data_IF_246621752492
#
_entry.id   IF_246621752492
#
_cell.length_a   1.000
_cell.length_b   1.000
_cell.length_c   1.000
_cell.angle_alpha   90.00
_cell.angle_beta   90.00
_cell.angle_gamma   90.00
#
_symmetry.space_group_name_H-M   'P 1'
#
loop_
_entity.id
_entity.type
_entity.pdbx_description
1 polymer ?
#
# COMPACT_ATOMS: atom_id res chain seq x y z
N UNK A 1 -8.25 -23.17 0.34
CA UNK A 1 -7.09 -22.44 0.11
C UNK A 1 -5.40 -23.02 0.19
N UNK A 2 -4.97 -22.46 -0.67
CA UNK A 2 -2.95 -22.94 -1.00
C UNK A 2 -2.20 -22.38 -0.11
N UNK A 3 -1.61 -23.49 1.16
CA UNK A 3 -1.19 -23.79 2.08
C UNK A 3 0.72 -22.84 2.03
N UNK A 4 1.00 -22.87 1.17
CA UNK A 4 1.84 -22.37 0.50
C UNK A 4 2.67 -20.74 1.02
N UNK A 5 3.72 -21.11 1.47
CA UNK A 5 3.84 -19.69 2.15
C UNK A 5 4.09 -18.64 0.72
N UNK A 6 3.60 -17.75 1.87
CA UNK A 6 4.08 -16.17 0.50
C UNK A 6 5.50 -16.18 0.37
N UNK A 7 5.86 -15.81 -0.82
CA UNK A 7 6.85 -15.16 -1.25
C UNK A 7 6.90 -13.75 -0.43
N UNK A 8 6.17 -13.24 -0.59
CA UNK A 8 5.68 -11.54 -0.97
C UNK A 8 4.28 -11.33 -0.04
N UNK A 9 4.31 -9.99 0.75
CA UNK A 9 3.34 -9.67 0.85
C UNK A 9 3.36 -8.31 0.37
N UNK A 10 1.90 -7.94 -0.63
CA UNK A 10 1.63 -6.59 -1.34
C UNK A 10 0.91 -5.95 -0.83
N UNK A 11 0.89 -4.49 -0.18
CA UNK A 11 0.33 -3.65 0.38
C UNK A 11 -1.12 -3.06 -0.57
N UNK A 12 -2.18 -3.38 -0.43
CA UNK A 12 -3.29 -3.36 -1.21
C UNK A 12 -4.46 -2.78 -1.09
N UNK A 13 -4.61 -1.58 -2.32
CA UNK A 13 -5.80 -0.66 -2.13
C UNK A 13 -7.00 -0.60 -3.05
N UNK A 14 -6.93 -2.20 -3.65
CA UNK A 14 -8.21 -2.42 -5.05
C UNK A 14 -7.83 -1.04 -5.91
N UNK A 15 -6.86 -0.32 -5.87
CA UNK A 15 -6.52 0.43 -6.99
C UNK A 15 -5.81 -0.14 -7.98
N UNK A 16 -5.34 0.40 -9.07
CA UNK A 16 -4.96 -0.01 -10.33
C UNK A 16 -3.29 0.07 -10.28
N UNK A 17 -2.76 0.84 -9.69
CA UNK A 17 -1.22 0.63 -9.45
C UNK A 17 -0.85 -0.88 -8.26
N UNK A 18 -1.74 -0.69 -7.04
CA UNK A 18 -1.50 -2.33 -6.16
C UNK A 18 -2.06 -3.18 -7.07
N UNK A 19 -3.17 -3.34 -7.97
CA UNK A 19 -3.19 -4.53 -8.84
C UNK A 19 -1.93 -5.10 -9.76
N UNK A 20 -1.32 -4.21 -10.30
CA UNK A 20 -0.21 -4.10 -11.60
C UNK A 20 0.91 -4.58 -10.95
N UNK A 21 1.34 -3.87 -9.15
CA UNK A 21 2.52 -3.95 -8.58
C UNK A 21 2.49 -5.12 -8.21
N UNK A 22 1.33 -6.29 -7.64
CA UNK A 22 1.34 -7.56 -7.38
C UNK A 22 1.49 -8.52 -8.56
N UNK A 23 0.76 -8.38 -10.21
CA UNK A 23 0.53 -9.13 -10.84
C UNK A 23 2.44 -9.35 -11.73
N UNK A 24 2.90 -7.83 -11.26
CA UNK A 24 4.54 -7.91 -11.90
C UNK A 24 5.42 -8.82 -11.16
N UNK A 25 5.21 -9.02 -10.10
CA UNK A 25 5.66 -10.14 -9.01
C UNK A 25 5.12 -11.69 -9.50
N UNK A 26 3.59 -11.55 -9.29
CA UNK A 26 3.20 -13.16 -10.14
C UNK A 26 3.73 -13.63 -11.16
N UNK A 27 3.56 -12.85 -12.45
CA UNK A 27 4.46 -13.18 -13.49
C UNK A 27 6.24 -13.44 -13.36
N UNK A 28 6.34 -13.46 -12.62
CA UNK A 28 7.86 -13.71 -12.17
C UNK A 28 7.91 -15.41 -11.34
N UNK A 29 6.92 -15.64 -11.13
CA UNK A 29 6.36 -17.29 -11.20
C UNK A 29 6.34 -17.41 -9.41
N UNK A 30 6.66 -16.03 -8.59
CA UNK A 30 6.18 -15.94 -7.40
C UNK A 30 4.83 -15.83 -6.36
N UNK A 31 4.66 -16.15 -5.73
CA UNK A 31 3.25 -16.29 -4.55
C UNK A 31 3.55 -15.50 -3.76
N UNK A 32 2.27 -14.45 -4.34
CA UNK A 32 2.16 -12.90 -3.50
C UNK A 32 0.80 -13.06 -2.84
N UNK A 33 0.95 -12.78 -1.69
CA UNK A 33 -0.86 -12.39 -0.75
C UNK A 33 -1.13 -11.00 -0.52
N UNK A 34 -1.66 -10.71 -0.63
CA UNK A 34 -2.50 -9.26 -0.43
C UNK A 34 -2.80 -8.59 0.31
N UNK A 35 -2.33 -7.73 1.18
CA UNK A 35 -3.23 -7.15 2.62
C UNK A 35 -3.98 -6.32 2.43
N UNK A 36 -5.09 -5.73 2.17
CA UNK A 36 -6.26 -5.04 2.41
C UNK A 36 -6.26 -4.40 3.99
N UNK A 37 -5.89 -3.32 3.80
CA UNK A 37 -5.70 -2.63 5.23
C UNK A 37 -7.17 -2.26 5.38
N UNK A 38 -7.76 -2.07 6.39
CA UNK A 38 -9.51 -1.59 7.06
C UNK A 38 -9.08 -1.16 8.44
N UNK A 39 -10.00 0.43 8.45
CA UNK A 39 -10.02 1.53 9.49
C UNK A 39 -11.71 1.80 9.48
N UNK A 40 -11.86 2.72 10.56
CA UNK A 40 -13.23 3.61 10.23
C UNK A 40 -13.23 4.82 8.85
N UNK A 41 -12.21 4.86 8.83
CA UNK A 41 -11.85 6.37 7.71
C UNK A 41 -11.65 5.31 6.02
N UNK A 42 -11.20 4.54 5.98
CA UNK A 42 -10.35 3.69 4.84
C UNK A 42 -11.08 1.79 4.76
N UNK A 43 -10.47 1.81 3.56
CA UNK A 43 -10.75 0.16 3.23
C UNK A 43 -12.34 -0.49 3.04
N UNK A 44 -11.75 -1.41 1.97
CA UNK A 44 -13.74 -1.96 1.22
C UNK A 44 -13.35 -3.78 1.16
N UNK A 45 -13.24 -3.62 2.45
CA UNK A 45 -13.60 -5.66 2.98
C UNK A 45 -14.67 -6.45 1.59
N UNK A 46 -15.63 -5.57 1.64
CA UNK A 46 -16.52 -6.78 1.12
C UNK A 46 -16.47 -6.56 -0.40
N UNK A 47 -15.45 -5.93 -0.84
CA UNK A 47 -15.16 -5.86 -2.25
C UNK A 47 -13.56 -6.70 -2.14
N UNK A 48 -13.07 -7.75 -1.65
CA UNK A 48 -12.14 -8.92 -1.28
C UNK A 48 -12.76 -9.52 -2.42
N UNK A 49 -14.30 -10.64 -2.21
CA UNK A 49 -14.39 -11.35 -3.42
C UNK A 49 -14.18 -10.96 -4.88
N UNK A 50 -14.67 -9.82 -5.02
CA UNK A 50 -14.47 -9.61 -5.78
C UNK A 50 -13.21 -9.19 -6.81
N UNK A 51 -12.25 -8.58 -5.83
CA UNK A 51 -11.03 -8.49 -6.35
C UNK A 51 -9.95 -9.93 -6.82
N UNK A 52 -10.34 -10.97 -5.78
CA UNK A 52 -10.13 -12.14 -6.40
C UNK A 52 -10.40 -12.92 -7.26
N UNK A 53 -11.43 -12.70 -7.67
CA UNK A 53 -12.08 -13.04 -8.77
C UNK A 53 -11.73 -12.48 -10.00
N UNK A 54 -11.97 -11.22 -10.18
CA UNK A 54 -11.64 -10.38 -11.33
C UNK A 54 -10.03 -10.31 -11.86
N UNK A 55 -8.95 -10.46 -10.66
CA UNK A 55 -7.98 -10.16 -10.76
C UNK A 55 -6.96 -11.26 -10.20
N UNK A 56 -7.78 -12.60 -10.25
CA UNK A 56 -6.67 -13.65 -9.52
C UNK A 56 -6.04 -13.55 -8.17
N UNK A 57 -6.03 -12.30 -7.30
CA UNK A 57 -5.12 -12.14 -6.51
C UNK A 57 -5.95 -12.92 -5.17
N UNK A 58 -4.74 -13.17 -4.06
CA UNK A 58 -5.05 -13.76 -2.93
C UNK A 58 -5.15 -12.42 -2.06
N UNK A 59 -6.52 -12.42 -1.40
CA UNK A 59 -6.20 -10.99 -0.74
C UNK A 59 -6.99 -10.94 1.06
N UNK A 60 -6.28 -10.65 1.64
CA UNK A 60 -6.54 -10.74 3.18
C UNK A 60 -6.95 -9.19 3.85
N UNK A 61 -7.96 -9.10 4.87
CA UNK A 61 -8.33 -7.99 4.89
C UNK A 61 -7.25 -8.28 6.97
N UNK A 62 -6.66 -6.93 6.55
CA UNK A 62 -5.79 -6.33 7.62
C UNK A 62 -6.77 -5.17 8.68
N UNK A 63 -7.28 -5.90 10.06
CA UNK A 63 -7.72 -4.50 10.61
C UNK A 63 -6.49 -3.59 11.40
N UNK A 64 -6.76 -2.33 11.18
CA UNK A 64 -5.21 -1.62 12.06
C UNK A 64 -6.62 -0.27 12.27
N UNK A 65 -8.02 -0.44 12.68
CA UNK A 65 -8.44 0.74 12.77
C UNK A 65 -8.49 1.48 14.47
N UNK A 66 -8.18 0.04 15.57
CA UNK A 66 -7.59 1.24 16.87
C UNK A 66 -6.10 1.57 16.69
N UNK A 67 -5.48 0.81 16.04
CA UNK A 67 -3.93 1.26 16.02
C UNK A 67 -4.04 2.47 14.99
N UNK A 68 -4.94 2.90 14.00
CA UNK A 68 -5.21 4.10 13.52
C UNK A 68 -5.58 5.34 14.21
N UNK A 69 -6.43 4.95 14.89
CA UNK A 69 -7.32 6.04 15.92
C UNK A 69 -6.59 6.29 17.07
N UNK A 70 -5.46 5.74 17.27
CA UNK A 70 -4.20 5.77 18.23
C UNK A 70 -3.65 6.83 17.69
N UNK A 71 -2.75 6.44 16.62
CA UNK A 71 -2.09 7.34 15.90
C UNK A 71 -2.61 8.96 15.65
N UNK A 72 -4.07 8.94 15.24
CA UNK A 72 -4.39 10.19 15.27
C UNK A 72 -4.55 11.09 16.93
N UNK A 73 -5.07 10.76 17.73
CA UNK A 73 -5.31 11.06 19.36
C UNK A 73 -3.88 11.24 19.24
N UNK A 74 -2.36 11.08 19.51
CA UNK A 74 -1.41 10.42 19.68
C UNK A 74 -0.69 11.76 18.94
N UNK A 75 -1.52 12.17 17.76
CA UNK A 75 -0.84 13.38 16.72
C UNK A 75 0.73 12.50 15.96
N UNK A 76 0.40 12.45 14.73
CA UNK A 76 1.30 11.92 14.02
C UNK A 76 2.45 12.77 14.06
N UNK A 77 4.01 11.44 13.66
CA UNK A 77 4.89 12.57 14.00
C UNK A 77 5.39 13.30 12.79
N UNK A 78 4.96 12.66 11.60
CA UNK A 78 5.03 13.64 10.31
C UNK A 78 4.22 14.92 10.05
N UNK A 79 3.15 15.11 10.60
CA UNK A 79 2.13 16.24 11.04
C UNK A 79 0.92 14.98 9.81
N UNK A 80 0.07 16.65 9.56
CA UNK A 80 -1.28 15.88 9.06
C UNK A 80 -0.98 16.79 7.74
N UNK A 81 -1.42 16.31 6.81
CA UNK A 81 -1.63 16.89 5.30
C UNK A 81 -2.53 18.49 5.09
N UNK A 82 -2.90 18.81 4.08
CA UNK A 82 -4.43 20.02 4.04
C UNK A 82 -5.24 19.93 4.95
N UNK A 83 -5.47 18.65 5.43
CA UNK A 83 -7.04 18.73 6.39
C UNK A 83 -6.35 17.38 7.43
N UNK A 84 -6.69 16.53 8.07
CA UNK A 84 -6.60 15.65 9.08
C UNK A 84 -6.38 13.77 8.74
N UNK A 85 -5.67 14.38 7.49
CA UNK A 85 -5.11 13.15 6.48
C UNK A 85 -3.49 13.08 7.12
N UNK A 86 -2.93 11.89 7.93
CA UNK A 86 -1.94 11.49 8.57
C UNK A 86 -1.26 10.89 6.95
N UNK A 87 -1.10 11.32 6.19
CA UNK A 87 -0.63 10.22 5.15
C UNK A 87 0.76 9.50 5.11
N UNK A 88 1.80 10.35 5.67
CA UNK A 88 2.79 9.40 5.97
C UNK A 88 3.16 8.59 6.94
N UNK A 89 2.27 9.37 8.08
CA UNK A 89 2.38 7.93 9.25
C UNK A 89 1.39 7.05 8.87
N UNK A 90 0.37 6.77 8.40
CA UNK A 90 -0.56 6.18 8.42
C UNK A 90 0.08 4.98 7.27
N UNK A 91 1.16 5.28 6.36
CA UNK A 91 1.92 4.76 5.46
C UNK A 91 2.73 3.60 6.22
N UNK A 92 3.38 4.43 7.67
CA UNK A 92 4.37 3.69 8.17
C UNK A 92 3.59 2.45 9.03
N UNK A 93 2.96 3.13 9.63
CA UNK A 93 1.51 1.94 10.56
C UNK A 93 1.72 1.19 9.53
N UNK A 94 0.93 0.67 8.10
CA UNK A 94 0.70 -0.11 7.40
C UNK A 94 1.84 -0.51 6.90
N UNK A 95 3.03 -0.23 6.88
CA UNK A 95 4.27 -0.92 6.45
C UNK A 95 4.92 -1.97 7.63
N UNK A 96 4.94 -1.36 8.56
CA UNK A 96 5.11 -1.83 10.10
C UNK A 96 4.16 -3.16 10.23
N UNK A 97 3.07 -3.00 10.13
CA UNK A 97 1.86 -4.12 10.64
C UNK A 97 2.48 -5.37 9.28
N UNK A 98 2.46 -4.73 8.06
CA UNK A 98 2.80 -6.06 6.68
C UNK A 98 3.78 -6.83 7.48
N UNK A 99 5.03 -5.85 7.75
CA UNK A 99 6.54 -6.20 8.12
C UNK A 99 6.43 -7.38 9.23
N UNK A 100 5.11 -7.01 10.50
CA UNK A 100 5.17 -8.15 11.33
C UNK A 100 4.69 -9.14 10.81
N UNK A 101 3.60 -8.89 9.56
CA UNK A 101 2.84 -10.29 8.95
C UNK A 101 3.36 -11.21 7.77
N UNK A 102 4.40 -10.46 7.67
CA UNK A 102 5.82 -10.97 6.81
C UNK A 102 6.31 -11.79 7.95
N UNK A 103 6.99 -11.48 9.19
CA UNK A 103 8.03 -12.12 9.28
C UNK A 103 7.22 -13.76 9.87
N UNK A 104 5.96 -13.33 10.72
CA UNK A 104 4.73 -14.15 11.38
C UNK A 104 4.87 -15.60 10.35
N UNK A 105 5.06 -15.06 8.91
CA UNK A 105 4.66 -16.34 7.98
C UNK A 105 5.83 -16.48 7.30
N UNK A 106 6.85 -16.16 7.44
CA UNK A 106 8.35 -16.61 6.63
C UNK A 106 8.15 -16.10 5.22
N UNK A 107 7.63 -15.03 4.67
CA UNK A 107 7.52 -14.33 3.50
C UNK A 107 9.01 -13.15 3.59
N UNK A 108 9.74 -13.44 2.16
CA UNK A 108 10.89 -12.70 1.94
C UNK A 108 10.84 -11.17 1.84
N UNK A 109 9.93 -10.51 1.38
CA UNK A 109 9.85 -9.32 1.30
C UNK A 109 8.33 -8.30 0.89
N UNK A 110 7.90 -7.34 1.28
CA UNK A 110 7.10 -6.44 1.02
C UNK A 110 7.04 -5.87 -0.60
N UNK A 111 5.71 -5.72 -1.28
CA UNK A 111 5.49 -5.30 -2.22
C UNK A 111 4.38 -3.94 -1.82
N UNK A 112 4.68 -2.49 -2.83
CA UNK A 112 3.74 -1.40 -2.58
C UNK A 112 3.37 -1.08 -3.54
N UNK A 113 2.32 -0.80 -4.44
CA UNK A 113 2.10 0.33 -5.68
C UNK A 113 2.20 1.40 -6.03
N UNK A 114 2.94 2.04 -5.09
CA UNK A 114 3.70 3.36 -5.15
C UNK A 114 4.47 3.47 -6.40
N UNK A 115 4.16 4.98 -6.98
CA UNK A 115 4.77 5.48 -7.99
C UNK A 115 5.51 6.88 -7.59
N UNK A 116 6.60 6.58 -8.56
CA UNK A 116 7.54 7.70 -7.64
C UNK A 116 6.99 9.22 -8.28
N UNK A 117 6.63 10.28 -7.69
CA UNK A 117 5.93 11.40 -7.98
C UNK A 117 4.49 11.63 -8.23
N UNK A 118 4.19 10.04 -7.87
CA UNK A 118 2.80 10.52 -8.64
C UNK A 118 1.65 11.16 -7.59
N UNK A 119 2.19 11.02 -6.20
CA UNK A 119 1.16 11.56 -5.06
C UNK A 119 2.52 12.77 -4.29
N UNK A 120 2.08 14.05 -3.90
CA UNK A 120 2.66 15.13 -3.72
C UNK A 120 3.17 15.33 -2.14
N UNK A 121 2.53 14.18 -1.53
CA UNK A 121 2.60 13.91 0.01
C UNK A 121 3.67 12.51 0.27
N UNK A 122 2.97 11.92 -0.64
CA UNK A 122 3.91 10.61 0.53
C UNK A 122 4.38 9.54 -1.07
N UNK A 123 4.69 10.21 -1.80
CA UNK A 123 5.46 9.34 -2.82
C UNK A 123 6.37 10.02 -3.72
N UNK A 124 7.05 11.42 -2.96
CA UNK A 124 8.13 11.90 -3.31
C UNK A 124 9.05 10.81 -3.10
N UNK A 125 10.48 11.45 -3.50
CA UNK A 125 11.37 10.64 -3.24
C UNK A 125 12.10 10.55 -1.46
N UNK A 126 12.04 11.61 -1.26
CA UNK A 126 12.12 12.19 0.45
C UNK A 126 10.88 11.36 1.74
N UNK A 127 10.31 11.79 1.22
CA UNK A 127 8.78 11.03 1.96
C UNK A 127 8.92 9.43 1.60
N UNK A 128 9.47 8.53 0.40
CA UNK A 128 9.59 7.39 0.63
C UNK A 128 10.26 6.86 0.93
N UNK A 129 11.48 7.40 1.40
CA UNK A 129 12.41 6.64 2.15
C UNK A 129 12.44 7.20 3.48
N UNK A 130 11.79 8.38 4.03
CA UNK A 130 11.12 8.14 5.27
C UNK A 130 10.04 7.04 5.29
N UNK A 131 9.38 7.08 4.89
CA UNK A 131 8.46 6.01 5.05
C UNK A 131 9.17 4.45 5.45
N UNK A 132 10.50 4.09 4.17
CA UNK A 132 10.82 2.59 4.08
C UNK A 132 11.57 3.03 5.59
N UNK A 133 12.85 3.74 6.25
CA UNK A 133 13.39 4.10 7.48
C UNK A 133 12.46 3.67 8.62
N UNK A 134 11.27 4.96 8.73
CA UNK A 134 10.65 4.37 10.17
C UNK A 134 9.86 3.15 10.27
N UNK A 135 9.51 2.54 9.07
CA UNK A 135 8.83 1.71 9.12
C UNK A 135 9.60 0.23 9.09
N UNK A 136 11.35 0.24 9.17
CA UNK A 136 12.36 -0.74 8.70
C UNK A 136 11.88 -1.38 8.03
N UNK A 137 11.70 -0.97 7.21
CA UNK A 137 11.37 -1.65 5.72
C UNK A 137 12.30 -1.74 4.48
N UNK A 138 13.15 -0.96 4.94
CA UNK A 138 13.92 -0.25 3.54
C UNK A 138 14.95 -1.36 2.37
N UNK A 139 15.20 -2.50 3.61
CA UNK A 139 15.81 -3.85 2.20
C UNK A 139 14.38 -4.05 1.69
N UNK A 140 13.55 -4.64 2.36
CA UNK A 140 12.48 -5.64 2.10
C UNK A 140 11.31 -4.73 1.49
N UNK A 141 11.28 -3.75 1.11
CA UNK A 141 10.45 -2.82 0.85
C UNK A 141 10.62 -2.58 -0.85
N UNK A 142 9.85 -3.45 -1.98
CA UNK A 142 9.94 -3.33 -3.17
C UNK A 142 9.31 -2.66 -3.71
N UNK A 143 8.89 -1.49 -4.32
CA UNK A 143 8.43 -0.63 -5.88
C UNK A 143 7.90 -0.81 -6.90
N UNK A 144 7.37 -2.60 -7.60
CA UNK A 144 7.74 -3.01 -8.89
C UNK A 144 7.79 -1.96 -10.04
N UNK A 145 6.29 -0.90 -9.85
CA UNK A 145 6.26 0.37 -11.05
C UNK A 145 7.62 0.96 -11.00
N UNK A 146 8.51 1.25 -10.11
CA UNK A 146 8.83 2.62 -9.98
C UNK A 146 10.21 2.37 -9.52
N UNK A 147 10.71 0.78 -9.42
CA UNK A 147 11.92 0.08 -9.23
C UNK A 147 13.06 0.71 -9.85
N UNK A 148 12.73 0.24 -11.32
CA UNK A 148 14.32 1.34 -12.07
C UNK A 148 14.60 2.49 -11.70
N UNK A 149 13.68 3.64 -10.97
CA UNK A 149 14.19 4.96 -10.47
C UNK A 149 14.65 4.40 -8.98
N UNK A 150 14.47 3.72 -8.87
CA UNK A 150 14.85 3.80 -6.77
C UNK A 150 16.32 2.80 -6.35
N UNK A 151 16.81 2.90 -5.54
CA UNK A 151 17.84 1.56 -5.10
C UNK A 151 17.20 0.47 -4.83
N UNK A 152 18.54 -0.61 -5.15
CA UNK A 152 18.13 -1.66 -5.47
C UNK A 152 17.49 -2.30 -3.91
N UNK A 153 16.65 -3.20 -4.21
CA UNK A 153 16.14 -3.67 -2.66
C UNK A 153 16.85 -5.29 -2.79
N UNK A 154 16.99 -5.61 -1.23
CA UNK A 154 17.32 -7.52 -1.01
C UNK A 154 16.57 -7.92 -1.77
N UNK A 155 15.01 -8.19 -2.24
CA UNK A 155 14.97 -9.69 -3.19
C UNK A 155 15.51 -9.47 -5.25
N UNK A 156 15.63 -8.09 -5.25
CA UNK A 156 16.59 -7.89 -6.62
C UNK A 156 17.95 -8.39 -6.32
N UNK A 157 18.62 -8.10 -5.39
CA UNK A 157 20.10 -8.02 -5.03
C UNK A 157 20.37 -9.70 -4.90
N UNK A 158 19.51 -10.41 -4.02
CA UNK A 158 19.36 -11.98 -4.43
C UNK A 158 19.21 -12.56 -5.61
N UNK A 159 18.89 -11.63 -6.76
CA UNK A 159 18.32 -12.51 -7.87
C UNK A 159 16.92 -13.21 -7.80
N UNK A 160 15.98 -12.95 -6.71
CA UNK A 160 14.77 -13.40 -6.23
C UNK A 160 13.79 -12.82 -6.78
N UNK A 161 13.67 -11.72 -7.39
CA UNK A 161 12.83 -10.41 -8.38
C UNK A 161 14.13 -10.21 -9.33
N UNK A 162 13.77 -10.48 -10.74
CA UNK A 162 14.47 -10.11 -12.08
C UNK A 162 13.83 -8.86 -12.15
N UNK A 163 14.70 -7.72 -11.49
CA UNK A 163 15.01 -5.82 -11.78
C UNK A 163 14.37 -5.59 -13.23
N UNK A 164 15.15 -6.53 -14.20
CA UNK A 164 14.61 -5.93 -15.63
C UNK A 164 13.51 -6.43 -16.23
N UNK A 165 12.92 -7.20 -15.33
CA UNK A 165 10.59 -7.08 -15.08
C UNK A 165 10.37 -6.17 -14.76
N UNK A 166 10.85 -5.07 -13.81
CA UNK A 166 10.49 -3.93 -13.25
C UNK A 166 10.33 -3.02 -14.15
N UNK A 167 9.85 -1.93 -13.62
CA UNK A 167 9.43 -0.72 -14.10
C UNK A 167 9.82 0.26 -13.69
N UNK A 168 10.25 1.29 -14.69
CA UNK A 168 10.65 2.95 -14.09
C UNK A 168 9.97 4.15 -14.12
N UNK A 169 8.25 3.70 -13.94
CA UNK A 169 7.14 4.37 -14.55
C UNK A 169 7.29 5.67 -13.17
N UNK A 170 7.43 7.03 -13.79
CA UNK A 170 7.10 8.06 -12.79
C UNK A 170 6.50 9.29 -12.83
N UNK A 171 5.50 10.16 -12.14
CA UNK A 171 4.94 11.25 -12.01
C UNK A 171 3.27 10.68 -11.98
N UNK A 172 2.61 11.75 -12.21
CA UNK A 172 0.98 11.50 -12.11
C UNK A 172 0.05 11.07 -13.53
N UNK A 173 0.88 10.78 -14.51
CA UNK A 173 0.11 10.40 -15.41
C UNK A 173 0.25 8.73 -15.43
N UNK A 174 -0.93 8.40 -16.09
CA UNK A 174 -1.58 6.91 -16.03
C UNK A 174 -1.25 6.28 -17.27
N UNK A 175 -0.88 6.96 -18.07
CA UNK A 175 -0.48 6.13 -19.37
C UNK A 175 -0.06 4.67 -19.69
N UNK A 176 0.80 4.94 -18.39
CA UNK A 176 1.91 3.66 -18.74
C UNK A 176 1.06 2.28 -17.77
N UNK A 177 0.43 2.94 -17.00
CA UNK A 177 -0.11 2.08 -15.73
C UNK A 177 -1.75 1.34 -17.08
N UNK A 178 -2.18 2.20 -17.55
CA UNK A 178 -3.13 1.59 -18.39
C UNK A 178 -2.48 1.08 -19.29
N UNK A 179 -1.44 1.18 -20.15
CA UNK A 179 -0.78 0.16 -21.32
C UNK A 179 -0.51 -0.81 -20.50
N UNK A 180 0.49 -1.19 -19.44
CA UNK A 180 0.54 -2.34 -18.75
C UNK A 180 -1.04 -3.33 -18.26
N UNK A 181 -2.17 -2.77 -18.11
CA UNK A 181 -3.17 -3.19 -17.33
C UNK A 181 -3.91 -3.70 -19.14
N UNK A 182 -3.52 -3.25 -19.86
CA UNK A 182 -4.11 -3.90 -21.33
C UNK A 182 -2.62 -5.06 -21.33
N UNK A 183 -1.87 -4.64 -21.55
CA UNK A 183 -0.64 -5.99 -21.50
C UNK A 183 -0.89 -6.91 -20.86
N UNK A 184 -1.22 -6.94 -19.92
CA UNK A 184 -1.98 -7.95 -18.38
C UNK A 184 -3.22 -8.58 -18.69
N UNK A 185 -4.06 -8.15 -19.54
CA UNK A 185 -5.17 -8.43 -20.19
C UNK A 185 -6.22 -7.98 -19.10
N UNK A 186 -6.41 -6.99 -18.34
CA UNK A 186 -6.94 -6.82 -17.36
C UNK A 186 -8.42 -6.36 -17.76
N UNK A 187 -9.58 -6.91 -17.80
CA UNK A 187 -10.99 -6.62 -17.94
C UNK A 187 -11.16 -5.80 -17.96
N UNK A 188 -11.12 -5.52 -16.52
CA UNK A 188 -11.70 -4.36 -15.34
C UNK A 188 -10.70 -3.56 -15.26
N UNK A 189 -11.11 -2.26 -14.94
CA UNK A 189 -9.77 -1.31 -15.05
C UNK A 189 -10.79 -0.81 -13.40
N UNK A 190 -9.87 -0.64 -12.34
CA UNK A 190 -10.63 -0.19 -10.91
C UNK A 190 -10.64 0.97 -11.19
N UNK A 191 -11.82 1.70 -10.82
CA UNK A 191 -12.18 3.18 -10.46
C UNK A 191 -11.34 3.34 -9.43
N UNK A 192 -11.11 4.99 -9.85
CA UNK A 192 -10.18 5.37 -8.70
C UNK A 192 -10.30 4.91 -7.37
N UNK A 193 -9.37 4.37 -6.33
CA UNK A 193 -9.25 3.74 -5.07
C UNK A 193 -9.97 4.90 -4.59
N UNK A 194 -10.99 5.02 -4.12
CA UNK A 194 -11.35 6.34 -2.98
C UNK A 194 -10.39 6.58 -1.76
N UNK A 195 -10.18 7.97 -1.54
CA UNK A 195 -9.45 7.89 -0.76
C UNK A 195 -9.51 8.32 0.61
N UNK A 196 -8.90 8.17 1.86
CA UNK A 196 -9.16 8.29 3.13
C UNK A 196 -10.18 9.36 3.53
N UNK A 197 -11.71 9.24 4.18
CA UNK A 197 -12.42 10.17 4.73
C UNK A 197 -11.85 11.60 5.07
N UNK A 198 -10.70 10.92 6.01
CA UNK A 198 -9.49 12.02 6.47
C UNK A 198 -8.90 13.43 5.46
N UNK A 199 -9.01 12.88 4.20
CA UNK A 199 -8.54 13.77 3.40
C UNK A 199 -9.44 14.60 2.76
N UNK A 200 -10.95 14.44 2.96
CA UNK A 200 -12.00 15.64 2.76
C UNK A 200 -12.44 16.28 3.81
N UNK A 201 -12.50 17.53 3.49
CA UNK A 201 -12.23 18.93 4.33
C UNK A 201 -13.50 18.55 5.58
N UNK A 202 -14.78 18.21 4.83
CA UNK A 202 -15.99 18.06 5.51
C UNK A 202 -16.08 17.11 6.52
N UNK A 203 -15.69 15.81 6.32
CA UNK A 203 -15.18 14.67 7.23
C UNK A 203 -13.88 15.22 8.28
N UNK A 204 -13.16 15.63 7.65
CA UNK A 204 -12.19 16.55 8.51
C UNK A 204 -12.45 17.24 9.88
N UNK A 205 -13.95 18.05 9.39
CA UNK A 205 -14.32 18.98 10.13
C UNK A 205 -15.13 18.22 11.65
N UNK A 206 -15.56 17.33 10.92
CA UNK A 206 -16.64 16.15 11.73
C UNK A 206 -15.94 15.64 12.64
N UNK A 207 -14.92 15.17 12.21
CA UNK A 207 -14.04 13.63 13.05
C UNK A 207 -13.35 14.54 13.98
N UNK A 208 -12.60 15.96 13.57
CA UNK A 208 -11.85 16.64 14.63
C UNK A 208 -12.54 16.77 15.85
N UNK A 209 -13.95 17.67 16.47
CA UNK A 209 -14.07 17.55 17.92
C UNK A 209 -14.06 16.46 18.60
N UNK A 210 -14.23 15.12 17.85
CA UNK A 210 -14.65 14.25 18.79
C UNK A 210 -12.98 13.20 19.05
N UNK A 211 -12.30 13.23 17.85
CA UNK A 211 -10.91 12.80 18.65
C UNK A 211 -9.68 13.38 19.20
N UNK A 212 -9.96 14.85 19.35
CA UNK A 212 -9.77 15.94 20.50
C UNK A 212 -10.73 16.03 21.94
N UNK A 213 -11.61 15.56 21.75
CA UNK A 213 -12.31 16.09 22.86
C UNK A 213 -12.58 14.38 23.83
N UNK A 214 -12.93 13.38 22.97
CA UNK A 214 -13.30 11.70 23.30
C UNK A 214 -11.99 12.07 24.20
N UNK A 215 -12.00 11.65 25.27
CA UNK A 215 -10.85 10.68 26.47
C UNK A 215 -10.01 9.11 25.30
N UNK A 216 -10.83 8.39 25.34
CA UNK A 216 -11.05 7.15 24.62
C UNK A 216 -12.01 6.56 23.76
N UNK A 217 -11.18 7.41 22.10
CA UNK A 217 -12.08 6.87 21.22
C UNK A 217 -11.95 5.45 20.80
N UNK A 218 -13.31 4.65 21.03
CA UNK A 218 -13.34 3.17 20.50
C UNK A 218 -13.68 3.15 18.97
N UNK A 219 -13.32 2.03 18.10
CA UNK A 219 -13.15 1.94 16.63
C UNK A 219 -14.74 0.96 16.01
#
# INVERSE_FOLDING_TARGET
>A
MNTSTPHAFALFSGGLDSILAARLIMEQGLVVRCLHFVTPFFGKPQLIPHWEKVYGLEVEAVDVGEAFVRLLRERPAHGFGKVMNPCVDCKILMMRKARELMKKWGASFLISGEVLGQRPMSQRRDTLNVIRRDAEVKESLLRPLSAQLLDPTAPEISGLVDRNKLLGIFGRGRKSQMALADQMGLKEIPTPAGGCKLAEKENSRRYWPVLTRIKEPTV
#
